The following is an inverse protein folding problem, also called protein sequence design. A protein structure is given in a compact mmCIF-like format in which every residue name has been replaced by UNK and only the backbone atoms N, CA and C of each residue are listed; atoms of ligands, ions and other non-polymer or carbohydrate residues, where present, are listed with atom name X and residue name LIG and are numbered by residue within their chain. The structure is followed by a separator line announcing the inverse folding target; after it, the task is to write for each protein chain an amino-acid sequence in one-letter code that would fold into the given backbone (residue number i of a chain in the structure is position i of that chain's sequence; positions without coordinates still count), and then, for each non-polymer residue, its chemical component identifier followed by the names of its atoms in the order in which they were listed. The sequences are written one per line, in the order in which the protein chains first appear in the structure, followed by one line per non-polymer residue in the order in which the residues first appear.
data_IF_200890771261
#
_entry.id   IF_200890771261
#
_cell.length_a   1.000
_cell.length_b   1.000
_cell.length_c   1.000
_cell.angle_alpha   90.00
_cell.angle_beta   90.00
_cell.angle_gamma   90.00
#
_symmetry.space_group_name_H-M   'P 1'
#
loop_
_entity.id
_entity.type
_entity.pdbx_description
1 polymer ?
#
# COMPACT_ATOMS: atom_id res chain seq x y z
N UNK A 1 -3.63 -6.90 -36.61
CA UNK A 1 -4.49 -6.47 -35.43
C UNK A 1 -3.68 -7.57 -34.20
N UNK A 2 -2.88 -7.01 -33.90
CA UNK A 2 -2.45 -7.97 -33.07
C UNK A 2 -2.48 -7.68 -31.26
N UNK A 3 -3.00 -8.27 -30.42
CA UNK A 3 -3.32 -8.14 -29.37
C UNK A 3 -2.07 -8.69 -28.59
N UNK A 4 -1.36 -7.89 -27.79
CA UNK A 4 -0.11 -8.39 -27.03
C UNK A 4 -0.90 -8.83 -25.89
N UNK A 5 -0.80 -10.04 -25.51
CA UNK A 5 -1.44 -10.39 -24.30
C UNK A 5 -0.21 -9.84 -23.22
N UNK A 6 -0.02 -9.44 -22.45
CA UNK A 6 1.28 -9.12 -21.35
C UNK A 6 0.66 -10.16 -20.26
N UNK A 7 1.12 -11.01 -20.42
CA UNK A 7 1.14 -12.13 -19.24
C UNK A 7 1.66 -11.69 -17.88
N UNK A 8 1.10 -11.03 -17.23
CA UNK A 8 1.45 -10.58 -15.76
C UNK A 8 1.71 -11.99 -15.21
N UNK A 9 2.82 -11.95 -14.84
CA UNK A 9 3.51 -13.48 -13.58
C UNK A 9 3.78 -12.38 -12.52
N UNK A 10 3.28 -11.29 -12.43
CA UNK A 10 3.28 -10.67 -10.67
C UNK A 10 1.90 -11.40 -10.12
N UNK A 11 2.46 -11.91 -9.02
CA UNK A 11 1.17 -12.31 -8.03
C UNK A 11 0.57 -10.91 -7.54
N UNK A 12 -0.39 -10.74 -7.83
CA UNK A 12 -1.30 -9.48 -6.70
C UNK A 12 -0.76 -10.48 -5.44
N UNK A 13 0.09 -9.01 -5.08
CA UNK A 13 0.70 -8.95 -3.58
C UNK A 13 -0.37 -9.02 -2.78
N UNK A 14 -1.00 -10.17 -1.81
CA UNK A 14 -1.57 -9.86 -1.12
C UNK A 14 -1.61 -8.78 0.08
N UNK A 15 -2.74 -7.81 -0.37
CA UNK A 15 -2.97 -6.64 1.04
C UNK A 15 -3.58 -7.64 2.03
N UNK A 16 -2.55 -7.71 2.95
CA UNK A 16 -2.72 -8.69 4.00
C UNK A 16 -4.09 -8.13 4.95
N UNK A 17 -4.82 -8.46 5.60
CA UNK A 17 -5.94 -7.66 6.39
C UNK A 17 -5.59 -7.09 7.15
N UNK A 18 -4.35 -7.36 7.94
CA UNK A 18 -3.64 -6.36 8.95
C UNK A 18 -3.31 -5.26 8.31
N UNK A 19 -2.50 -5.06 7.19
CA UNK A 19 -1.66 -4.16 6.24
C UNK A 19 -3.29 -3.11 5.86
N UNK A 20 -3.96 -3.76 5.37
CA UNK A 20 -5.50 -3.00 4.85
C UNK A 20 -6.19 -1.95 6.47
N UNK A 21 -6.47 -2.83 7.19
CA UNK A 21 -6.66 -2.58 8.57
C UNK A 21 -5.91 -1.03 9.14
N UNK A 22 -4.61 -1.51 8.89
CA UNK A 22 -3.93 -0.54 9.47
C UNK A 22 -3.64 1.13 8.28
N UNK A 23 -3.96 0.45 7.15
CA UNK A 23 -4.09 1.69 6.09
C UNK A 23 -5.48 2.80 6.25
N UNK A 24 -6.44 1.49 6.50
CA UNK A 24 -7.69 2.29 6.71
C UNK A 24 -7.83 3.37 7.61
N UNK A 25 -7.16 2.65 9.02
CA UNK A 25 -7.11 3.77 10.44
C UNK A 25 -6.40 4.85 9.98
N UNK A 26 -4.69 4.79 9.22
CA UNK A 26 -3.99 6.12 8.73
C UNK A 26 -4.99 7.22 8.03
N UNK A 27 -5.93 6.35 6.64
CA UNK A 27 -6.39 7.07 6.35
C UNK A 27 -7.83 8.01 6.69
N UNK A 28 -8.50 7.44 7.29
CA UNK A 28 -9.41 7.98 8.39
C UNK A 28 -8.96 9.01 9.65
N UNK A 29 -7.60 8.88 10.38
CA UNK A 29 -6.97 10.29 10.91
C UNK A 29 -6.82 11.03 9.78
N UNK A 30 -6.51 10.73 9.06
CA UNK A 30 -5.60 11.66 8.00
C UNK A 30 -7.43 12.71 7.59
N UNK A 31 -8.47 12.31 7.19
CA UNK A 31 -9.22 12.80 6.61
C UNK A 31 -10.22 13.47 7.74
N UNK A 32 -9.64 12.78 9.51
CA UNK A 32 -10.12 14.08 10.52
C UNK A 32 -9.00 14.64 11.23
N UNK A 33 -8.28 15.18 9.78
CA UNK A 33 -7.17 16.47 9.97
C UNK A 33 -6.34 15.91 10.95
N UNK A 34 -6.07 15.20 11.36
CA UNK A 34 -4.48 14.74 11.70
C UNK A 34 -3.41 15.09 11.49
N UNK A 35 -2.87 15.77 11.62
CA UNK A 35 -1.26 15.31 10.91
C UNK A 35 -0.49 14.46 11.01
N UNK A 36 0.03 14.12 10.21
CA UNK A 36 0.59 12.69 9.56
C UNK A 36 2.26 12.84 9.74
N UNK A 37 3.14 12.48 10.04
CA UNK A 37 4.27 12.82 9.43
C UNK A 37 4.77 12.07 7.84
N UNK A 38 5.78 12.33 7.86
CA UNK A 38 6.34 12.13 6.06
C UNK A 38 6.27 10.66 5.92
N UNK A 39 6.83 9.92 6.90
CA UNK A 39 6.69 8.00 6.76
C UNK A 39 5.57 7.90 7.01
N UNK A 40 4.41 8.28 7.43
CA UNK A 40 2.94 8.16 7.40
C UNK A 40 2.29 8.00 6.09
N UNK A 41 2.71 8.90 5.47
CA UNK A 41 2.26 9.83 4.41
C UNK A 41 3.14 8.91 3.18
N UNK A 42 4.06 9.32 3.23
CA UNK A 42 5.14 7.90 2.13
C UNK A 42 4.21 6.50 2.48
N UNK A 43 4.16 6.24 3.03
CA UNK A 43 3.18 5.06 3.52
C UNK A 43 2.10 4.73 2.75
N UNK A 44 1.16 5.99 2.95
CA UNK A 44 -0.24 6.38 2.28
C UNK A 44 -0.20 6.29 0.73
N UNK A 45 1.10 6.76 0.22
CA UNK A 45 1.04 7.11 -1.00
C UNK A 45 1.83 6.08 -1.84
N UNK A 46 3.04 5.02 -1.34
CA UNK A 46 4.21 4.09 -1.32
C UNK A 46 3.42 2.61 -0.79
N UNK A 47 2.93 1.99 -0.99
CA UNK A 47 2.39 0.62 -0.13
C UNK A 47 3.11 -0.26 -0.48
N UNK A 48 4.58 -0.14 -1.20
CA UNK A 48 5.55 -1.01 -1.60
C UNK A 48 6.59 -1.59 -0.87
N UNK A 49 6.47 -0.57 0.21
CA UNK A 49 7.50 -0.48 1.08
C UNK A 49 7.40 -0.94 2.55
N UNK A 50 6.46 -1.91 2.75
CA UNK A 50 5.87 -2.76 4.01
C UNK A 50 6.17 -4.27 3.74
N UNK A 51 7.54 -4.13 2.80
CA UNK A 51 8.25 -5.48 2.53
C UNK A 51 9.29 -5.61 3.32
N UNK A 52 9.55 -6.44 4.70
CA UNK A 52 10.29 -7.20 5.37
C UNK A 52 11.41 -6.64 6.08
N UNK A 53 11.28 -5.74 6.64
CA UNK A 53 12.76 -5.68 8.10
C UNK A 53 12.54 -7.41 8.64
N UNK A 54 13.31 -8.15 8.14
CA UNK A 54 14.20 -8.90 8.58
C UNK A 54 15.09 -9.57 7.82
N UNK A 55 16.27 -9.35 7.97
CA UNK A 55 17.69 -9.98 7.90
C UNK A 55 18.62 -8.92 8.70
#
# INVERSE_FOLDING_TARGET
EGHMTRQCTQSKRRRDAAWFKENVLLVQAHAEGKEFDEEQLAFLTDPGVADGQVA
#
